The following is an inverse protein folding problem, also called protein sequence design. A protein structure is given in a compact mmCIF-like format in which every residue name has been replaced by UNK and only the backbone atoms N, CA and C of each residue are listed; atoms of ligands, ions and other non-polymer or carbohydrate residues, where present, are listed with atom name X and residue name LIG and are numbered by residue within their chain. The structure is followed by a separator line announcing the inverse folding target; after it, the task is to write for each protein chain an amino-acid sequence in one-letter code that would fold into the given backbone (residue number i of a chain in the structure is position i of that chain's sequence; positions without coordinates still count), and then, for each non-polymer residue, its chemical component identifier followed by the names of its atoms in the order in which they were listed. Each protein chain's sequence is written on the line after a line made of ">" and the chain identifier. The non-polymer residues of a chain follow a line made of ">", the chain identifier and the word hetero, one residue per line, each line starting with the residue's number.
data_IF_741701048797
#
_entry.id   IF_741701048797
#
_cell.length_a   1.000
_cell.length_b   1.000
_cell.length_c   1.000
_cell.angle_alpha   90.00
_cell.angle_beta   90.00
_cell.angle_gamma   90.00
#
_symmetry.space_group_name_H-M   'P 1'
#
loop_
_entity.id
_entity.type
_entity.pdbx_description
1 polymer ?
#
# COMPACT_ATOMS: atom_id res chain seq x y z
N UNK A 1 15.50 -3.85 -10.22
CA UNK A 1 15.30 -5.25 -10.02
C UNK A 1 14.51 -5.73 -11.04
N UNK A 2 14.62 -7.12 -10.99
CA UNK A 2 13.80 -7.78 -12.16
C UNK A 2 13.28 -9.11 -11.59
N UNK A 3 12.82 -9.43 -10.18
CA UNK A 3 12.66 -10.49 -9.85
C UNK A 3 12.33 -10.06 -8.44
N UNK A 4 12.35 -10.95 -7.38
CA UNK A 4 11.74 -11.46 -5.91
C UNK A 4 13.25 -11.81 -5.71
N UNK A 5 14.45 -12.74 -6.13
CA UNK A 5 15.65 -13.16 -6.00
C UNK A 5 16.78 -12.08 -5.51
N UNK A 6 16.88 -10.56 -6.87
CA UNK A 6 17.19 -9.67 -6.48
C UNK A 6 17.24 -8.99 -5.01
N UNK A 7 15.61 -8.95 -4.32
CA UNK A 7 15.20 -8.45 -3.31
C UNK A 7 15.89 -9.14 -2.23
N UNK A 8 15.98 -10.27 -2.44
CA UNK A 8 16.69 -11.19 -0.83
C UNK A 8 18.19 -10.93 -1.20
N UNK A 9 18.78 -10.36 -1.77
CA UNK A 9 20.37 -9.85 -1.52
C UNK A 9 20.75 -8.40 -1.25
N UNK A 10 19.35 -7.71 -1.04
CA UNK A 10 19.85 -6.46 -0.51
C UNK A 10 20.18 -6.12 0.84
N UNK A 11 20.77 -5.87 1.54
CA UNK A 11 21.52 -5.50 3.04
C UNK A 11 19.96 -5.44 3.95
N UNK A 12 18.71 -4.51 3.99
CA UNK A 12 18.31 -4.02 4.29
C UNK A 12 16.70 -3.51 4.18
N UNK A 13 15.37 -3.80 3.68
CA UNK A 13 14.40 -3.56 3.52
C UNK A 13 13.46 -2.91 4.60
N UNK A 14 13.56 -1.83 5.12
CA UNK A 14 12.31 -0.93 5.81
C UNK A 14 11.06 -1.27 4.90
N UNK A 15 10.25 -1.59 6.19
CA UNK A 15 8.32 -2.58 6.01
C UNK A 15 7.69 -1.89 7.22
N UNK A 16 6.59 -1.93 7.52
CA UNK A 16 6.05 -1.29 8.27
C UNK A 16 5.89 -3.10 9.65
N UNK A 17 6.50 -2.42 10.75
CA UNK A 17 6.26 -3.23 11.51
C UNK A 17 4.93 -4.61 11.85
N UNK A 18 4.66 -5.24 11.97
CA UNK A 18 3.42 -6.00 11.91
C UNK A 18 2.22 -5.71 11.15
N UNK A 19 2.97 -4.90 9.71
CA UNK A 19 2.26 -4.64 8.51
C UNK A 19 1.67 -5.80 7.49
N UNK A 20 0.57 -5.92 6.82
CA UNK A 20 0.08 -6.73 5.89
C UNK A 20 1.36 -7.24 4.86
N UNK A 21 2.14 -6.16 4.51
CA UNK A 21 3.20 -6.12 3.73
C UNK A 21 4.62 -7.38 4.54
N UNK A 22 4.82 -6.85 5.71
CA UNK A 22 5.50 -7.22 6.32
C UNK A 22 5.43 -8.95 6.29
N UNK A 23 4.22 -9.29 6.76
CA UNK A 23 3.59 -10.82 6.70
C UNK A 23 4.12 -11.25 5.31
N UNK A 24 3.57 -10.74 4.46
CA UNK A 24 3.52 -11.44 3.02
C UNK A 24 5.03 -11.43 2.67
N UNK A 25 5.62 -10.34 2.55
CA UNK A 25 7.20 -10.52 2.32
C UNK A 25 7.90 -11.65 3.33
N UNK A 26 7.73 -11.90 4.55
CA UNK A 26 7.89 -13.01 5.31
C UNK A 26 7.49 -14.47 4.70
N UNK A 27 6.64 -14.43 4.41
CA UNK A 27 5.92 -15.59 3.52
C UNK A 27 6.41 -15.97 2.25
N UNK A 28 6.97 -14.74 2.14
CA UNK A 28 8.06 -15.33 0.29
C UNK A 28 9.33 -15.62 0.89
N UNK A 29 9.76 -15.70 1.99
CA UNK A 29 11.05 -16.41 2.30
C UNK A 29 11.82 -14.64 2.65
N UNK A 30 11.59 -13.59 2.91
CA UNK A 30 12.22 -12.54 3.16
C UNK A 30 12.75 -12.27 4.81
N UNK A 31 14.45 -12.69 4.87
CA UNK A 31 14.69 -12.50 5.90
C UNK A 31 15.60 -11.02 6.16
N UNK A 32 16.01 -10.57 5.27
CA UNK A 32 16.14 -9.19 5.41
C UNK A 32 15.40 -7.75 5.90
N UNK A 33 14.63 -7.68 5.95
CA UNK A 33 13.12 -7.12 6.70
C UNK A 33 14.03 -6.38 7.99
N UNK A 34 13.84 -5.07 8.03
CA UNK A 34 14.16 -3.98 8.82
C UNK A 34 12.54 -3.45 9.32
N UNK A 35 11.59 -4.15 10.46
CA UNK A 35 10.49 -3.46 10.68
C UNK A 35 10.76 -1.80 11.76
N UNK A 36 10.01 -1.31 10.92
CA UNK A 36 9.54 0.08 10.92
C UNK A 36 8.43 0.32 12.05
N UNK A 37 8.88 0.60 13.66
CA UNK A 37 7.59 0.98 14.33
C UNK A 37 7.15 2.27 14.08
N UNK A 38 7.76 3.13 13.32
CA UNK A 38 7.31 4.45 13.01
C UNK A 38 7.65 4.51 11.07
N UNK A 39 6.80 4.08 10.64
CA UNK A 39 6.84 3.99 8.95
C UNK A 39 7.31 5.68 8.45
N UNK A 40 6.88 6.64 8.93
CA UNK A 40 6.93 7.92 8.56
C UNK A 40 8.58 8.64 8.26
N UNK A 41 9.33 7.94 9.34
CA UNK A 41 11.04 7.56 9.35
C UNK A 41 11.55 7.27 8.25
N UNK A 42 10.96 6.19 7.54
CA UNK A 42 11.26 5.34 6.51
C UNK A 42 11.98 5.67 5.53
N UNK A 43 11.10 6.88 4.88
CA UNK A 43 12.12 7.50 3.34
C UNK A 43 12.96 7.92 4.14
N UNK A 44 13.34 8.79 5.09
CA UNK A 44 14.40 9.76 5.75
C UNK A 44 15.86 8.68 6.09
N UNK A 45 15.17 7.21 6.82
CA UNK A 45 16.53 6.23 6.22
C UNK A 45 16.48 5.60 5.23
N UNK A 46 15.77 5.84 4.28
CA UNK A 46 15.95 5.44 3.00
C UNK A 46 17.56 6.82 2.51
N UNK A 47 16.71 7.54 2.66
CA UNK A 47 17.65 9.00 1.79
C UNK A 47 18.72 8.68 2.55
N UNK A 48 19.28 8.04 3.65
CA UNK A 48 20.31 8.97 4.53
C UNK A 48 21.06 7.46 4.52
N UNK A 49 20.48 6.34 3.70
CA UNK A 49 21.19 5.40 3.14
C UNK A 49 21.14 3.73 4.51
N UNK A 50 20.54 4.12 5.27
CA UNK A 50 20.04 3.50 6.73
C UNK A 50 19.18 1.81 6.13
N UNK A 51 18.28 2.19 5.42
CA UNK A 51 18.11 1.17 4.47
C UNK A 51 18.43 1.37 2.60
N UNK A 52 18.17 0.07 2.17
CA UNK A 52 18.24 -0.11 0.87
C UNK A 52 17.17 0.15 0.01
N UNK A 53 16.38 -0.28 0.97
CA UNK A 53 14.71 -0.38 0.27
C UNK A 53 13.57 0.19 0.95
N UNK A 54 12.92 0.85 0.55
CA UNK A 54 11.38 1.12 1.39
C UNK A 54 10.16 0.58 0.92
N UNK A 55 9.66 -0.36 1.73
CA UNK A 55 8.35 -0.67 1.15
C UNK A 55 7.53 0.59 1.57
N UNK A 56 6.47 0.94 0.42
CA UNK A 56 5.71 1.87 0.62
C UNK A 56 4.69 1.88 -0.05
N UNK A 57 3.25 2.38 -0.01
CA UNK A 57 2.55 1.91 -0.77
C UNK A 57 2.62 3.53 -2.11
N UNK A 58 1.67 3.86 -2.94
CA UNK A 58 1.82 5.48 -3.84
C UNK A 58 1.13 6.65 -2.97
N UNK A 59 0.59 5.79 -2.47
CA UNK A 59 -0.61 7.11 -1.44
C UNK A 59 0.16 7.31 -0.23
N UNK A 60 0.74 6.25 0.30
CA UNK A 60 1.93 6.76 1.68
C UNK A 60 3.27 7.52 1.11
N UNK A 61 3.87 7.12 -0.24
CA UNK A 61 5.23 7.99 -0.69
C UNK A 61 4.37 8.90 -0.84
N UNK A 62 3.63 9.36 -1.22
CA UNK A 62 3.20 10.59 -2.30
C UNK A 62 3.13 11.92 -0.42
N UNK A 63 2.72 11.40 0.05
CA UNK A 63 2.24 11.93 1.70
C UNK A 63 3.67 12.19 1.95
N UNK A 64 4.92 11.30 2.34
CA UNK A 64 5.85 11.08 2.96
C UNK A 64 6.54 12.06 1.69
N UNK A 65 6.97 11.99 0.73
CA UNK A 65 7.33 13.27 -0.14
C UNK A 65 7.19 14.57 0.19
N UNK A 66 6.19 14.78 0.21
CA UNK A 66 5.52 16.10 0.76
C UNK A 66 5.66 16.41 1.97
N UNK A 67 5.38 15.80 3.03
CA UNK A 67 5.74 15.89 4.12
C UNK A 67 7.21 16.19 5.16
N UNK A 68 8.35 15.15 3.96
CA UNK A 68 10.12 15.51 3.69
C UNK A 68 10.61 16.48 3.58
N UNK A 69 9.43 16.91 2.01
CA UNK A 69 10.37 18.04 1.28
C UNK A 69 11.57 16.92 0.36
N UNK A 70 12.03 15.93 0.46
CA UNK A 70 12.65 14.67 0.07
C UNK A 70 12.38 15.35 -1.56
N UNK A 71 12.90 14.97 -2.62
CA UNK A 71 13.18 15.31 -4.35
C UNK A 71 12.31 14.03 -4.51
N UNK A 72 11.36 14.22 -4.94
CA UNK A 72 10.80 12.42 -5.91
C UNK A 72 11.96 12.22 -6.84
N UNK A 73 12.59 12.64 -6.94
CA UNK A 73 14.10 12.62 -8.14
C UNK A 73 14.87 11.72 -8.04
N UNK A 74 14.92 11.71 -6.50
CA UNK A 74 16.08 11.14 -5.53
C UNK A 74 15.32 9.74 -5.11
N UNK A 75 14.18 9.21 -5.65
CA UNK A 75 13.19 7.99 -5.38
C UNK A 75 13.21 6.99 -6.77
N UNK A 76 12.78 5.99 -6.45
CA UNK A 76 12.34 5.65 -7.89
C UNK A 76 11.73 4.07 -7.30
N UNK A 77 11.00 3.71 -7.66
CA UNK A 77 10.01 2.18 -7.86
C UNK A 77 11.15 1.33 -8.60
N UNK A 78 11.50 0.41 -8.04
CA UNK A 78 12.39 -0.77 -7.98
C UNK A 78 11.68 -1.66 -8.01
N UNK A 79 10.61 -2.56 -7.66
CA UNK A 79 9.90 -3.91 -7.78
C UNK A 79 8.11 -3.44 -7.72
N UNK A 80 7.17 -4.00 -7.31
CA UNK A 80 5.81 -4.42 -7.30
C UNK A 80 5.71 -5.97 -7.15
N UNK A 81 5.31 -6.37 -5.50
CA UNK A 81 5.28 -7.92 -5.37
C UNK A 81 3.64 -7.72 -5.06
N UNK A 82 2.86 -6.81 -5.31
CA UNK A 82 1.22 -6.69 -5.04
C UNK A 82 0.72 -5.28 -5.33
N UNK A 83 -0.28 -5.74 -5.81
CA UNK A 83 -1.94 -5.01 -5.87
C UNK A 83 -2.97 -5.46 -5.07
N UNK A 84 -3.32 -4.49 -3.99
CA UNK A 84 -4.25 -5.17 -3.04
C UNK A 84 -4.79 -3.93 -3.12
N UNK A 85 -6.36 -4.14 -3.62
CA UNK A 85 -7.74 -3.13 -3.45
C UNK A 85 -8.02 -3.07 -1.71
N UNK A 86 -7.90 -1.64 -0.85
CA UNK A 86 -8.66 -1.29 -0.14
C UNK A 86 -10.30 -1.49 0.29
N UNK A 87 -10.84 -2.03 1.07
CA UNK A 87 -12.17 -2.68 1.10
C UNK A 87 -13.03 -1.91 2.28
N UNK A 88 -13.73 -1.50 2.39
CA UNK A 88 -14.78 -1.20 3.52
C UNK A 88 -14.94 -2.42 4.71
N UNK A 89 -14.26 -2.66 5.79
CA UNK A 89 -13.92 -4.26 6.20
C UNK A 89 -15.23 -3.85 7.55
N UNK A 90 -16.30 -4.64 7.74
CA UNK A 90 -17.33 -4.77 8.59
C UNK A 90 -17.41 -6.22 9.79
N UNK A 91 -17.01 -6.04 11.00
CA UNK A 91 -17.81 -7.25 11.66
C UNK A 91 -18.52 -8.32 11.28
N UNK A 92 -18.22 -9.52 11.56
CA UNK A 92 -19.12 -10.59 10.74
C UNK A 92 -20.78 -10.10 11.41
N UNK A 93 -20.88 -10.11 12.72
CA UNK A 93 -21.91 -9.42 13.36
C UNK A 93 -22.73 -8.71 12.86
N UNK A 94 -22.20 -7.43 11.71
CA UNK A 94 -22.84 -6.60 11.27
C UNK A 94 -24.00 -7.33 10.26
N UNK A 95 -25.53 -6.39 10.61
CA UNK A 95 -26.15 -7.12 10.02
C UNK A 95 -26.39 -6.51 8.35
N UNK A 96 -26.37 -7.48 7.40
CA UNK A 96 -26.09 -7.50 6.13
C UNK A 96 -26.90 -5.94 5.41
N UNK A 97 -28.04 -5.58 6.03
CA UNK A 97 -28.73 -4.40 5.47
C UNK A 97 -27.49 -3.28 5.43
N UNK A 98 -26.88 -2.99 6.48
CA UNK A 98 -25.90 -2.18 6.82
C UNK A 98 -24.78 -2.33 5.94
N UNK A 99 -24.20 -3.48 5.33
CA UNK A 99 -22.90 -3.48 4.69
C UNK A 99 -23.91 -3.35 3.21
N UNK A 100 -24.85 -3.64 2.77
CA UNK A 100 -25.53 -3.29 1.44
C UNK A 100 -25.41 -1.95 1.26
N UNK A 101 -26.27 -0.77 1.98
CA UNK A 101 -25.66 0.68 2.34
C UNK A 101 -24.74 0.99 2.08
N UNK A 102 -23.95 0.60 2.96
CA UNK A 102 -22.34 0.85 2.46
C UNK A 102 -21.92 0.66 0.63
N UNK A 103 -22.33 -0.54 0.45
CA UNK A 103 -21.50 -1.13 -0.72
C UNK A 103 -22.18 0.15 -1.75
N UNK A 104 -23.81 0.25 -1.34
CA UNK A 104 -24.97 1.12 -2.27
C UNK A 104 -23.71 2.60 -2.36
N UNK A 105 -23.46 2.91 -1.53
CA UNK A 105 -23.10 4.50 -1.39
C UNK A 105 -21.51 4.57 -1.73
N UNK A 106 -20.44 3.61 -1.75
CA UNK A 106 -19.27 3.49 -2.59
C UNK A 106 -19.44 3.53 -4.28
N UNK A 107 -20.70 2.55 -4.42
CA UNK A 107 -20.94 2.09 -5.61
C UNK A 107 -21.35 3.78 -6.74
N UNK A 108 -21.83 4.72 -6.13
CA UNK A 108 -22.73 5.67 -5.85
C UNK A 108 -21.10 7.04 -5.88
N UNK A 109 -20.38 6.57 -5.56
CA UNK A 109 -19.31 7.40 -5.54
C UNK A 109 -18.56 7.26 -6.18
N UNK A 110 -18.19 5.40 -6.74
CA UNK A 110 -17.57 5.63 -7.92
C UNK A 110 -18.07 5.75 -9.04
N UNK A 111 -19.39 5.54 -9.61
CA UNK A 111 -20.20 5.78 -11.14
C UNK A 111 -19.95 7.40 -10.82
N UNK A 112 -20.13 7.82 -10.16
CA UNK A 112 -20.18 9.75 -10.14
C UNK A 112 -18.34 10.27 -10.41
N UNK A 113 -17.42 9.44 -10.56
CA UNK A 113 -16.13 9.59 -10.88
C UNK A 113 -15.73 10.50 -9.81
N UNK A 114 -16.11 11.08 -8.36
CA UNK A 114 -15.64 11.04 -7.27
C UNK A 114 -14.77 10.25 -6.99
N UNK A 115 -14.58 9.18 -6.72
CA UNK A 115 -13.57 8.28 -6.28
C UNK A 115 -12.15 8.30 -6.92
N UNK A 116 -12.23 8.66 -8.27
CA UNK A 116 -11.16 8.66 -9.10
C UNK A 116 -10.73 10.86 -8.59
N UNK A 117 -11.66 11.41 -8.64
CA UNK A 117 -10.63 12.72 -8.10
C UNK A 117 -10.28 13.21 -6.98
N UNK A 118 -10.82 11.73 -5.96
CA UNK A 118 -10.30 11.99 -4.74
C UNK A 118 -8.61 11.01 -4.74
N UNK A 119 -8.63 10.27 -5.22
CA UNK A 119 -7.64 9.15 -5.71
C UNK A 119 -6.15 10.05 -6.65
N UNK A 120 -6.42 10.91 -7.12
CA UNK A 120 -6.05 12.03 -7.92
C UNK A 120 -5.40 12.98 -7.12
N UNK A 121 -6.14 13.78 -5.95
CA UNK A 121 -5.86 14.50 -5.22
C UNK A 121 -4.69 14.17 -3.90
N UNK A 122 -4.57 12.36 -3.60
CA UNK A 122 -3.58 11.90 -3.01
C UNK A 122 -2.75 11.28 -3.29
N UNK A 123 -2.43 11.99 -4.72
CA UNK A 123 -1.49 10.78 -5.54
C UNK A 123 -0.99 9.52 -5.75
N UNK A 124 -2.33 9.25 -5.58
CA UNK A 124 -2.56 7.60 -5.75
C UNK A 124 -2.61 7.56 -7.75
N UNK A 125 -1.52 6.66 -8.12
CA UNK A 125 -1.30 6.58 -9.66
C UNK A 125 -2.80 5.47 -9.93
N UNK A 126 -3.69 6.12 -10.58
CA UNK A 126 -5.08 4.75 -11.27
C UNK A 126 -4.20 3.73 -12.18
N UNK A 127 -3.44 2.98 -11.75
CA UNK A 127 -3.29 1.95 -12.92
C UNK A 127 -4.50 0.59 -12.34
N UNK A 128 -5.39 1.38 -11.89
CA UNK A 128 -6.18 0.09 -11.03
C UNK A 128 -7.48 0.17 -12.15
N UNK A 129 -7.84 -0.88 -13.19
CA UNK A 129 -8.99 -1.18 -13.53
C UNK A 129 -9.71 -1.58 -12.44
N UNK A 130 -10.81 -1.16 -12.35
CA UNK A 130 -12.02 -1.24 -11.45
C UNK A 130 -11.81 -2.36 -10.55
N UNK A 131 -11.54 -2.44 -9.39
CA UNK A 131 -11.23 -3.35 -8.20
C UNK A 131 -12.12 -4.26 -7.74
N UNK A 132 -13.46 -3.13 -8.04
CA UNK A 132 -14.75 -3.68 -7.45
C UNK A 132 -15.85 -4.81 -7.56
N UNK A 133 -15.50 -5.29 -8.68
CA UNK A 133 -16.28 -6.39 -9.07
C UNK A 133 -15.88 -7.70 -8.77
N UNK A 134 -14.90 -7.82 -7.99
CA UNK A 134 -15.10 -9.17 -6.63
C UNK A 134 -16.19 -8.99 -5.89
N UNK A 135 -16.70 -9.95 -5.70
CA UNK A 135 -17.98 -9.47 -4.51
C UNK A 135 -18.05 -10.44 -3.29
N UNK A 136 -17.54 -9.84 -2.26
CA UNK A 136 -17.54 -10.01 -1.34
C UNK A 136 -16.54 -11.08 -0.98
N UNK A 137 -15.51 -11.63 -0.80
CA UNK A 137 -14.72 -11.97 -0.14
C UNK A 137 -15.03 -12.55 0.87
N UNK A 138 -15.35 -14.19 1.18
CA UNK A 138 -15.60 -14.39 3.01
C UNK A 138 -14.25 -14.74 3.31
N UNK A 139 -14.60 -13.54 4.74
CA UNK A 139 -13.22 -13.05 5.22
C UNK A 139 -12.43 -14.68 5.84
N UNK A 140 -11.25 -15.10 5.45
CA UNK A 140 -10.28 -15.81 5.61
C UNK A 140 -10.08 -15.39 7.48
#
# INVERSE_FOLDING_TARGET
>A
MRSLDDIRNVPAIGVQAGGADEIALRQYGMVNLEPLHNPEVGLQMLAAGRIDLLVSSDIELHRQLADTGIASSLIRRVYSFGSSGLYLAFSRDTDQRVVTIWQSALDAVVASGQFARIMAQYGAVSDQTTPFSVGLAPGQ
#
